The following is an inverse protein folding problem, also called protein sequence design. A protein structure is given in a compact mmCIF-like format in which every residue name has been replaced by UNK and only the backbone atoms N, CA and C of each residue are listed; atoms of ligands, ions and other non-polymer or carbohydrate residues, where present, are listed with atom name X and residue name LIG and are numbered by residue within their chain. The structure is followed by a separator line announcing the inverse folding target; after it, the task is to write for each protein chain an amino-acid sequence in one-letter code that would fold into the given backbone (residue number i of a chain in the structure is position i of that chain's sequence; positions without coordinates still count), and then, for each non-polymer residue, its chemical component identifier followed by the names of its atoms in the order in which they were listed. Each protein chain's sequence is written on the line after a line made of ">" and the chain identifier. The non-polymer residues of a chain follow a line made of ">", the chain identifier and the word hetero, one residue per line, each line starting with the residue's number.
data_IF_879272376391
#
_entry.id   IF_879272376391
#
_cell.length_a   1.000
_cell.length_b   1.000
_cell.length_c   1.000
_cell.angle_alpha   90.00
_cell.angle_beta   90.00
_cell.angle_gamma   90.00
#
_symmetry.space_group_name_H-M   'P 1'
#
loop_
_entity.id
_entity.type
_entity.pdbx_description
1 polymer ?
#
# COMPACT_ATOMS: atom_id res chain seq x y z
N UNK A 1 1.34 -4.67 -8.62
CA UNK A 1 2.37 -4.27 -8.83
C UNK A 1 3.43 -5.36 -7.65
N UNK A 2 4.39 -5.47 -8.19
CA UNK A 2 5.36 -6.62 -7.65
C UNK A 2 6.11 -5.60 -6.95
N UNK A 3 6.84 -6.15 -5.17
CA UNK A 3 7.69 -5.17 -4.27
C UNK A 3 8.46 -5.97 -4.64
N UNK A 4 9.50 -5.53 -4.43
CA UNK A 4 11.18 -6.54 -4.68
C UNK A 4 12.15 -5.47 -3.44
N UNK A 5 12.87 -6.01 -2.75
CA UNK A 5 13.48 -5.12 -1.97
C UNK A 5 15.25 -6.35 -1.93
N UNK A 6 16.07 -5.75 -1.50
CA UNK A 6 17.43 -6.26 -0.82
C UNK A 6 17.76 -5.57 0.05
N UNK A 7 17.05 -4.68 1.23
CA UNK A 7 17.09 -4.12 2.25
C UNK A 7 16.95 -5.71 3.20
N UNK A 8 18.13 -6.02 3.94
CA UNK A 8 18.13 -7.47 4.65
C UNK A 8 17.35 -7.26 6.28
N UNK A 9 17.21 -6.08 6.40
CA UNK A 9 16.17 -5.85 7.51
C UNK A 9 14.56 -5.63 6.98
N UNK A 10 13.76 -6.54 7.76
CA UNK A 10 12.50 -6.76 7.23
C UNK A 10 11.33 -5.85 7.55
N UNK A 11 11.79 -4.88 9.11
CA UNK A 11 11.46 -3.57 9.44
C UNK A 11 11.60 -2.57 8.94
N UNK A 12 12.65 -2.52 8.07
CA UNK A 12 13.41 -1.15 7.67
C UNK A 12 12.70 -1.18 6.25
N UNK A 13 12.63 -2.32 5.50
CA UNK A 13 11.87 -2.58 3.75
C UNK A 13 10.61 -2.33 4.06
N UNK A 14 9.84 -2.67 5.47
CA UNK A 14 7.90 -2.28 5.37
C UNK A 14 8.38 -0.59 5.71
N UNK A 15 9.40 -0.08 6.59
CA UNK A 15 8.74 1.29 6.66
C UNK A 15 9.01 2.25 5.36
N UNK A 16 10.29 1.66 4.60
CA UNK A 16 10.48 2.39 3.44
C UNK A 16 9.14 1.74 2.55
N UNK A 17 8.44 0.75 2.42
CA UNK A 17 7.20 0.73 1.67
C UNK A 17 6.13 1.09 2.10
N UNK A 18 6.17 1.64 3.75
CA UNK A 18 4.79 2.66 3.77
C UNK A 18 4.89 3.49 3.47
N UNK A 19 6.39 4.30 3.57
CA UNK A 19 6.82 5.55 3.02
C UNK A 19 6.37 5.81 1.99
N UNK A 20 6.77 4.95 0.74
CA UNK A 20 6.28 4.44 -0.47
C UNK A 20 4.92 4.83 -0.92
N UNK A 21 3.92 3.91 -0.66
CA UNK A 21 2.37 3.75 -0.44
C UNK A 21 2.14 5.41 -0.22
N UNK A 22 2.43 6.21 0.70
CA UNK A 22 1.35 7.47 1.67
C UNK A 22 2.18 8.24 1.00
N UNK A 23 3.16 8.20 -0.19
CA UNK A 23 4.05 9.48 -0.88
C UNK A 23 4.81 10.16 0.24
N UNK A 24 5.44 9.59 1.36
CA UNK A 24 6.24 10.23 2.06
C UNK A 24 7.40 10.27 1.61
N UNK A 25 8.39 10.88 2.03
CA UNK A 25 10.22 10.79 2.00
C UNK A 25 10.60 9.61 2.37
N UNK A 26 10.91 8.63 1.81
CA UNK A 26 11.38 7.44 2.21
C UNK A 26 13.33 7.76 2.89
N UNK A 27 13.34 7.35 3.71
CA UNK A 27 15.19 7.23 4.03
C UNK A 27 16.29 6.31 2.83
N UNK A 28 15.22 5.48 2.60
CA UNK A 28 15.69 4.44 1.24
C UNK A 28 15.51 4.78 0.24
N UNK A 29 16.42 4.02 -0.92
CA UNK A 29 16.38 4.26 -2.24
C UNK A 29 14.77 3.59 -2.97
N UNK A 30 14.56 4.19 -3.74
CA UNK A 30 13.34 4.02 -3.95
C UNK A 30 13.55 3.40 -5.73
N UNK A 31 13.50 2.11 -6.37
CA UNK A 31 13.54 2.24 -7.96
C UNK A 31 12.26 1.32 -8.29
N UNK A 32 11.42 2.17 -9.12
CA UNK A 32 11.31 2.00 -10.00
C UNK A 32 10.68 1.77 -11.42
N UNK A 33 10.36 0.48 -11.89
CA UNK A 33 10.52 -0.27 -13.21
C UNK A 33 9.32 -0.68 -14.00
N UNK A 34 8.42 -0.61 -15.24
CA UNK A 34 7.76 -1.30 -15.41
C UNK A 34 6.47 -1.73 -14.23
N UNK A 35 5.94 -2.69 -14.09
CA UNK A 35 5.16 -2.63 -12.75
C UNK A 35 5.56 -2.91 -11.32
N UNK A 36 7.16 -3.11 -10.97
CA UNK A 36 7.71 -3.54 -10.18
C UNK A 36 8.33 -2.12 -8.99
N UNK A 37 8.43 -2.37 -7.63
CA UNK A 37 9.18 -1.09 -7.11
C UNK A 37 10.09 -1.88 -6.46
N UNK A 38 10.77 -1.91 -6.07
CA UNK A 38 12.46 -2.12 -5.80
C UNK A 38 13.23 -1.57 -4.75
N UNK A 39 12.78 -1.80 -2.92
CA UNK A 39 13.45 -1.38 -2.17
C UNK A 39 14.81 -1.40 -1.78
N UNK A 40 15.66 -0.36 -2.27
CA UNK A 40 17.40 -0.69 -1.77
C UNK A 40 17.76 0.61 -0.87
N UNK A 41 18.97 0.19 -0.54
CA UNK A 41 19.85 1.04 0.10
C UNK A 41 21.23 1.69 -0.25
N UNK A 42 21.36 0.85 -1.96
CA UNK A 42 22.91 0.93 -2.18
C UNK A 42 22.29 1.26 -3.87
N UNK A 43 21.00 2.06 -4.08
CA UNK A 43 21.10 2.34 -5.24
C UNK A 43 22.34 3.62 -5.97
N UNK A 44 22.86 2.82 -7.08
CA UNK A 44 24.56 3.38 -7.98
C UNK A 44 23.42 4.48 -8.28
N UNK A 45 24.05 5.58 -8.82
CA UNK A 45 23.60 6.96 -9.48
C UNK A 45 24.48 7.11 -10.68
N UNK A 46 23.79 6.78 -12.04
CA UNK A 46 24.29 6.91 -12.97
C UNK A 46 24.78 8.66 -13.78
N UNK A 47 25.99 8.88 -14.89
CA UNK A 47 25.82 9.70 -15.33
C UNK A 47 24.77 9.76 -16.38
N UNK A 48 24.23 11.28 -16.27
CA UNK A 48 23.45 11.62 -17.29
C UNK A 48 22.94 13.12 -17.13
N UNK A 49 22.34 13.91 -18.40
CA UNK A 49 22.02 15.13 -18.68
C UNK A 49 20.82 15.59 -17.57
N UNK A 50 21.16 16.53 -16.87
CA UNK A 50 20.35 17.74 -16.04
C UNK A 50 18.98 18.14 -16.65
N UNK A 51 18.26 17.60 -16.53
CA UNK A 51 16.76 18.42 -17.77
C UNK A 51 15.87 18.56 -15.98
N UNK A 52 15.44 20.34 -16.68
CA UNK A 52 14.27 20.79 -15.59
C UNK A 52 12.69 19.93 -16.26
N UNK A 53 12.01 19.62 -15.75
CA UNK A 53 10.50 18.82 -15.72
C UNK A 53 9.83 19.57 -14.49
N UNK A 54 8.56 20.74 -14.78
CA UNK A 54 7.60 20.79 -13.65
C UNK A 54 8.20 21.57 -12.50
N UNK A 55 9.58 22.71 -12.63
CA UNK A 55 10.46 22.88 -11.51
C UNK A 55 11.16 21.76 -10.83
N UNK A 56 10.99 20.32 -11.30
CA UNK A 56 12.18 19.37 -10.86
C UNK A 56 13.21 19.41 -11.57
N UNK A 57 14.75 18.76 -11.32
CA UNK A 57 15.70 18.63 -11.66
C UNK A 57 15.57 17.42 -11.68
N UNK A 58 15.82 16.51 -12.84
CA UNK A 58 15.80 15.04 -13.02
C UNK A 58 17.11 15.12 -13.72
N UNK A 59 17.85 14.04 -13.16
CA UNK A 59 19.36 13.42 -14.29
C UNK A 59 19.02 11.97 -14.63
N UNK A 60 19.15 12.31 -16.28
CA UNK A 60 19.09 11.51 -16.58
C UNK A 60 19.79 11.44 -18.15
N UNK A 61 19.23 9.21 -18.55
CA UNK A 61 19.75 9.44 -20.04
C UNK A 61 18.80 9.30 -21.53
N UNK A 62 17.94 9.94 -21.16
CA UNK A 62 16.64 10.11 -21.99
C UNK A 62 16.50 11.32 -22.64
N UNK A 63 15.76 11.43 -23.70
CA UNK A 63 15.68 12.95 -24.36
C UNK A 63 14.35 13.62 -23.44
N UNK A 64 14.60 14.51 -23.23
CA UNK A 64 13.44 15.57 -22.31
C UNK A 64 12.06 14.84 -22.58
N UNK A 65 10.88 14.74 -23.60
CA UNK A 65 9.92 14.35 -24.05
C UNK A 65 9.94 13.24 -23.21
N UNK A 66 10.93 12.11 -23.29
CA UNK A 66 10.29 10.89 -23.10
C UNK A 66 10.84 10.87 -21.32
N UNK A 67 11.50 11.48 -20.63
CA UNK A 67 11.61 11.74 -19.46
C UNK A 67 10.63 12.52 -18.51
N UNK A 68 9.74 13.44 -19.59
CA UNK A 68 8.72 13.88 -18.87
C UNK A 68 7.33 12.94 -18.88
N UNK A 69 7.46 11.80 -19.90
CA UNK A 69 6.26 10.62 -19.79
C UNK A 69 6.77 9.81 -18.48
N UNK A 70 7.87 9.68 -18.24
CA UNK A 70 8.10 8.53 -17.67
C UNK A 70 7.94 9.05 -16.00
N UNK A 71 8.67 9.94 -15.63
CA UNK A 71 8.00 10.77 -14.71
C UNK A 71 6.76 10.89 -13.74
N UNK A 72 5.66 11.82 -15.22
CA UNK A 72 4.38 11.37 -15.42
C UNK A 72 3.77 10.43 -14.60
N UNK A 73 4.18 9.27 -15.42
CA UNK A 73 3.25 7.64 -15.19
C UNK A 73 3.84 7.65 -13.72
N UNK A 74 5.23 7.77 -13.06
CA UNK A 74 5.15 7.11 -12.00
C UNK A 74 4.56 8.27 -10.65
N UNK A 75 4.82 9.57 -11.30
CA UNK A 75 3.35 10.22 -10.11
C UNK A 75 2.02 10.28 -9.89
N UNK A 76 1.98 9.43 -11.47
CA UNK A 76 0.50 8.56 -11.18
C UNK A 76 0.54 7.85 -10.59
N UNK A 77 1.33 7.17 -10.07
CA UNK A 77 1.33 5.76 -9.61
C UNK A 77 1.19 4.94 -10.83
N UNK A 78 1.34 5.13 -11.82
CA UNK A 78 0.98 4.46 -13.48
C UNK A 78 2.40 3.70 -13.45
N UNK A 79 2.62 2.01 -14.36
CA UNK A 79 3.67 1.16 -14.77
C UNK A 79 4.02 2.62 -14.93
N UNK A 80 5.57 2.30 -15.24
CA UNK A 80 6.57 3.63 -16.33
C UNK A 80 6.95 2.47 -17.68
N UNK A 81 7.43 3.27 -18.46
CA UNK A 81 7.70 2.96 -19.41
C UNK A 81 8.36 1.24 -19.29
N UNK A 82 8.90 0.23 -20.54
CA UNK A 82 9.31 -0.75 -20.04
C UNK A 82 10.89 -0.54 -20.81
N UNK A 83 11.96 -0.85 -19.91
CA UNK A 83 13.49 -0.88 -20.49
C UNK A 83 13.76 0.53 -19.87
N UNK A 84 13.31 1.42 -18.92
CA UNK A 84 13.25 3.04 -18.08
C UNK A 84 13.45 2.39 -16.64
N UNK A 85 13.95 3.11 -16.51
CA UNK A 85 14.42 2.64 -14.99
C UNK A 85 14.26 4.37 -14.19
N UNK A 86 13.27 4.37 -12.84
CA UNK A 86 13.22 6.06 -12.18
C UNK A 86 13.87 5.57 -10.92
N UNK A 87 14.82 5.98 -10.54
CA UNK A 87 15.55 6.15 -9.18
C UNK A 87 15.00 7.47 -8.03
N UNK A 88 14.65 7.17 -7.24
CA UNK A 88 13.96 8.38 -6.18
C UNK A 88 15.39 7.82 -5.05
N UNK A 89 16.60 9.02 -5.16
CA UNK A 89 17.79 9.23 -3.90
C UNK A 89 17.47 10.10 -3.23
N UNK A 90 17.36 10.01 -2.00
CA UNK A 90 17.83 11.46 -1.06
C UNK A 90 16.63 12.72 -1.73
N UNK A 91 15.72 12.26 -2.36
CA UNK A 91 14.61 13.35 -2.58
C UNK A 91 15.19 13.58 -4.01
N UNK A 92 15.66 13.50 -4.71
CA UNK A 92 16.31 13.70 -5.74
C UNK A 92 15.61 12.42 -7.45
N UNK A 93 15.52 12.95 -8.07
CA UNK A 93 14.66 12.10 -9.47
C UNK A 93 15.39 11.76 -10.79
N UNK A 94 15.99 10.40 -10.83
CA UNK A 94 17.08 10.20 -11.52
C UNK A 94 16.10 8.64 -12.77
N UNK A 95 16.64 9.34 -13.96
CA UNK A 95 15.47 8.28 -14.84
C UNK A 95 16.97 7.71 -16.13
N UNK A 96 17.05 6.14 -16.15
CA UNK A 96 17.54 5.55 -17.04
C UNK A 96 17.21 4.70 -17.82
N UNK A 97 17.93 4.49 -18.72
CA UNK A 97 17.77 3.12 -19.92
C UNK A 97 18.21 1.92 -18.30
N UNK A 98 17.01 1.14 -18.27
CA UNK A 98 17.28 -0.05 -17.78
C UNK A 98 18.54 -1.08 -18.10
N UNK A 99 19.10 -1.08 -17.14
CA UNK A 99 20.49 -2.33 -17.39
C UNK A 99 19.95 -3.45 -16.79
N UNK A 100 20.94 -4.67 -16.57
CA UNK A 100 20.67 -5.53 -15.54
C UNK A 100 20.28 -5.44 -14.09
N UNK A 101 19.36 -6.82 -13.56
CA UNK A 101 18.75 -6.49 -12.48
C UNK A 101 19.85 -6.88 -11.14
N UNK A 102 19.91 -5.56 -10.31
CA UNK A 102 20.38 -6.23 -8.89
C UNK A 102 19.65 -7.32 -8.25
N UNK A 103 20.31 -8.24 -8.08
CA UNK A 103 20.05 -9.65 -7.05
C UNK A 103 19.06 -8.96 -5.95
N UNK A 104 17.43 -9.12 -6.10
CA UNK A 104 16.33 -8.57 -5.25
C UNK A 104 15.41 -9.69 -5.07
N UNK A 105 15.40 -10.03 -3.70
CA UNK A 105 13.92 -10.57 -3.62
C UNK A 105 12.41 -9.82 -3.82
N UNK A 106 11.57 -11.03 -3.41
CA UNK A 106 10.02 -10.68 -3.33
C UNK A 106 10.17 -10.19 -1.81
N UNK A 107 8.99 -8.87 -1.61
CA UNK A 107 9.28 -8.66 -0.13
C UNK A 107 7.39 -9.12 0.14
N UNK A 108 7.27 -10.16 0.58
CA UNK A 108 5.88 -10.54 1.12
C UNK A 108 5.37 -10.32 2.11
N UNK A 109 4.48 -9.95 2.16
CA UNK A 109 3.19 -9.62 3.64
C UNK A 109 3.79 -10.01 4.52
N UNK A 110 3.32 -10.21 5.68
CA UNK A 110 3.66 -10.52 6.94
C UNK A 110 2.27 -11.61 7.18
N UNK A 111 2.37 -13.16 7.04
CA UNK A 111 0.99 -14.05 6.48
C UNK A 111 0.04 -14.10 7.32
N UNK A 112 0.19 -13.32 8.32
CA UNK A 112 -1.35 -12.89 9.37
C UNK A 112 -1.39 -11.69 9.62
N UNK A 113 -1.04 -10.79 8.39
CA UNK A 113 -1.33 -9.73 8.21
C UNK A 113 -2.88 -8.91 8.07
N UNK A 114 -3.82 -10.03 7.34
CA UNK A 114 -5.09 -9.87 7.67
C UNK A 114 -5.69 -10.15 8.49
N UNK A 115 -5.26 -10.44 9.67
CA UNK A 115 -5.94 -10.93 11.34
C UNK A 115 -5.27 -9.91 11.81
N UNK A 116 -4.25 -9.03 11.37
CA UNK A 116 -4.25 -7.33 12.32
C UNK A 116 -5.48 -6.31 12.14
N UNK A 117 -6.39 -6.58 11.77
CA UNK A 117 -7.38 -5.69 11.42
C UNK A 117 -8.90 -6.09 11.42
N UNK A 118 -9.89 -5.50 12.43
CA UNK A 118 -11.33 -6.30 12.38
C UNK A 118 -12.15 -5.46 12.24
N UNK A 119 -13.61 -5.57 11.30
CA UNK A 119 -14.72 -4.48 10.93
C UNK A 119 -14.92 -4.44 12.86
N UNK A 120 -16.42 -3.03 12.68
CA UNK A 120 -17.02 -2.60 13.61
C UNK A 120 -17.73 -3.90 14.51
N UNK A 121 -18.29 -4.31 12.96
CA UNK A 121 -18.96 -5.30 13.62
C UNK A 121 -18.51 -6.93 14.09
N UNK A 122 -17.36 -6.93 13.74
CA UNK A 122 -16.38 -8.17 14.24
C UNK A 122 -16.14 -8.26 16.28
N UNK A 123 -15.67 -6.65 15.68
CA UNK A 123 -15.55 -5.98 17.47
C UNK A 123 -17.15 -5.96 18.05
N UNK A 124 -17.83 -5.78 17.62
CA UNK A 124 -19.45 -5.82 18.36
C UNK A 124 -19.89 -7.12 18.88
N UNK A 125 -19.94 -8.23 17.90
CA UNK A 125 -20.17 -9.36 18.36
C UNK A 125 -18.90 -10.08 19.07
N UNK A 126 -17.86 -9.98 19.18
CA UNK A 126 -16.41 -10.35 19.87
C UNK A 126 -16.30 -9.90 21.20
N UNK A 127 -16.49 -8.83 21.37
CA UNK A 127 -16.62 -7.93 22.83
C UNK A 127 -17.59 -7.94 23.30
N UNK A 128 -19.34 -7.65 22.69
CA UNK A 128 -20.15 -8.01 23.47
C UNK A 128 -20.47 -6.10 23.50
N UNK A 129 -20.01 -5.29 22.38
CA UNK A 129 -19.77 -4.25 22.32
C UNK A 129 -21.05 -3.61 21.64
N UNK A 130 -22.03 -2.53 22.05
CA UNK A 130 -23.51 -2.35 20.64
C UNK A 130 -22.87 -0.92 19.97
N UNK A 131 -23.33 -0.62 19.37
CA UNK A 131 -23.15 0.26 17.67
C UNK A 131 -22.60 1.61 18.65
N UNK A 132 -23.30 2.22 19.53
CA UNK A 132 -23.34 3.41 20.09
C UNK A 132 -22.07 3.47 20.91
N UNK A 133 -21.89 2.45 21.99
CA UNK A 133 -20.55 2.20 22.87
C UNK A 133 -19.49 1.87 22.11
N UNK A 134 -19.42 1.41 20.88
CA UNK A 134 -18.46 1.40 20.17
C UNK A 134 -18.26 2.75 18.92
N UNK A 135 -19.02 3.43 18.94
CA UNK A 135 -18.59 4.45 18.55
C UNK A 135 -18.11 6.05 18.90
N UNK A 136 -18.61 5.70 20.41
CA UNK A 136 -18.04 6.35 21.42
C UNK A 136 -16.52 6.14 21.87
N UNK A 137 -16.57 5.10 21.87
CA UNK A 137 -14.48 4.24 22.45
C UNK A 137 -13.89 4.46 21.19
N UNK A 138 -14.27 4.56 19.90
CA UNK A 138 -13.60 5.21 18.75
C UNK A 138 -12.84 6.22 18.82
N UNK A 139 -13.91 7.11 19.64
CA UNK A 139 -13.30 8.71 19.43
C UNK A 139 -12.19 9.03 19.28
N UNK A 140 -11.02 8.36 20.83
CA UNK A 140 -10.17 8.91 20.74
C UNK A 140 -8.86 8.13 20.13
N UNK A 141 -9.24 7.39 18.71
CA UNK A 141 -8.16 6.37 18.77
C UNK A 141 -7.43 7.03 17.41
N UNK A 142 -6.44 7.12 17.19
CA UNK A 142 -5.69 7.51 16.18
C UNK A 142 -6.33 7.16 14.38
N UNK A 143 -6.42 8.43 14.04
CA UNK A 143 -6.35 8.11 12.31
C UNK A 143 -5.68 7.47 11.45
N UNK A 144 -4.60 6.53 12.16
CA UNK A 144 -3.47 5.77 11.54
C UNK A 144 -3.62 4.19 11.98
N UNK A 145 -4.52 3.90 13.12
CA UNK A 145 -4.93 3.03 13.52
C UNK A 145 -6.42 2.70 13.56
N UNK A 146 -7.46 3.44 12.72
CA UNK A 146 -9.46 3.24 12.29
C UNK A 146 -8.94 3.96 10.62
N UNK A 147 -9.60 3.10 10.17
CA UNK A 147 -9.99 3.70 8.85
C UNK A 147 -11.59 3.00 8.59
N UNK A 148 -12.37 4.23 8.22
CA UNK A 148 -14.14 4.39 7.64
C UNK A 148 -13.98 4.09 6.27
N UNK A 149 -14.83 3.48 5.75
CA UNK A 149 -15.35 3.55 4.41
C UNK A 149 -16.84 3.12 4.56
N UNK A 150 -18.02 3.78 3.79
CA UNK A 150 -19.18 3.94 3.77
C UNK A 150 -19.67 3.63 5.03
N UNK A 151 -20.41 2.38 5.71
CA UNK A 151 -20.72 2.37 7.16
C UNK A 151 -20.37 1.12 7.43
N UNK A 152 -18.81 0.85 6.68
CA UNK A 152 -18.12 -0.02 8.05
C UNK A 152 -16.23 0.57 8.18
N UNK A 153 -16.33 -0.03 9.74
CA UNK A 153 -15.44 0.86 10.39
C UNK A 153 -13.69 -0.64 10.82
N UNK A 154 -12.96 -0.03 10.14
CA UNK A 154 -11.75 -0.97 10.33
C UNK A 154 -10.84 -0.51 11.59
N UNK A 155 -10.67 -1.42 12.76
CA UNK A 155 -9.70 -0.83 13.61
C UNK A 155 -8.11 -1.83 13.74
N UNK A 156 -7.15 -1.61 13.74
CA UNK A 156 -6.33 -2.01 13.49
C UNK A 156 -5.93 -3.49 15.13
N UNK A 157 -5.71 -3.80 15.08
CA UNK A 157 -5.52 -5.29 16.38
C UNK A 157 -5.15 -4.23 17.41
N UNK A 158 -3.98 -3.11 17.42
CA UNK A 158 -3.38 -2.16 18.77
C UNK A 158 -4.51 -1.70 19.28
N UNK A 159 -5.05 -0.80 17.88
CA UNK A 159 -7.04 -0.01 18.49
C UNK A 159 -7.60 -0.98 19.42
N UNK A 160 -7.68 -2.28 18.87
CA UNK A 160 -8.75 -3.04 19.76
C UNK A 160 -8.46 -3.24 21.03
N UNK A 161 -6.71 -3.88 21.48
CA UNK A 161 -6.17 -4.26 22.47
C UNK A 161 -6.57 -3.40 23.34
N UNK A 162 -6.06 -1.91 22.97
CA UNK A 162 -6.21 -0.77 23.78
C UNK A 162 -7.41 -0.26 24.38
N UNK A 163 -8.48 -0.70 23.81
CA UNK A 163 -9.64 -0.39 23.82
C UNK A 163 -10.60 -1.84 24.89
N UNK A 164 -10.61 -2.65 24.70
CA UNK A 164 -11.33 -3.67 24.87
C UNK A 164 -10.32 -4.76 25.36
N UNK A 165 -9.31 -4.57 25.74
CA UNK A 165 -8.35 -6.04 26.50
C UNK A 165 -7.71 -5.16 27.17
N UNK A 166 -7.66 -3.93 27.54
CA UNK A 166 -6.90 -2.99 28.42
C UNK A 166 -5.64 -3.22 28.63
N UNK A 167 -5.25 -3.81 27.71
CA UNK A 167 -3.43 -4.23 27.42
C UNK A 167 -3.11 -2.89 27.61
N UNK A 168 -1.60 -2.39 28.08
CA UNK A 168 -1.12 -1.12 28.06
C UNK A 168 0.17 -1.27 26.63
N UNK A 169 0.52 -2.46 26.75
CA UNK A 169 1.99 -2.76 25.94
C UNK A 169 0.91 -2.70 24.87
N UNK A 170 1.62 -1.84 23.47
CA UNK A 170 1.20 -1.50 22.14
C UNK A 170 2.11 -2.58 21.44
N UNK A 171 1.74 -3.78 20.72
CA UNK A 171 2.26 -4.99 19.65
C UNK A 171 2.86 -3.81 18.78
N UNK A 172 4.37 -3.91 18.31
CA UNK A 172 5.36 -3.49 17.69
C UNK A 172 4.72 -4.09 16.36
N UNK A 173 3.55 -3.71 16.19
CA UNK A 173 3.54 -4.03 14.62
C UNK A 173 4.14 -3.56 13.33
N UNK A 174 4.96 -4.09 12.30
CA UNK A 174 6.58 -3.89 11.45
C UNK A 174 5.59 -2.66 10.47
N UNK A 175 4.72 -3.23 9.89
CA UNK A 175 3.67 -2.17 9.23
C UNK A 175 2.18 -1.95 9.54
N UNK A 176 1.70 -0.88 8.86
CA UNK A 176 0.37 -0.86 8.97
C UNK A 176 -0.87 -1.47 8.67
N UNK A 177 -1.66 -2.56 8.98
CA UNK A 177 -2.11 -3.54 8.05
C UNK A 177 -3.53 -3.06 7.36
N UNK A 178 -3.81 -1.88 7.93
CA UNK A 178 -4.66 -0.68 7.05
C UNK A 178 -4.47 -0.34 5.73
N UNK A 179 -3.12 -0.35 5.19
CA UNK A 179 -2.50 0.28 4.19
C UNK A 179 -2.74 -1.13 3.28
N UNK A 180 -3.23 -2.92 3.47
CA UNK A 180 -2.66 -3.11 2.63
C UNK A 180 -4.20 -4.42 2.48
N UNK A 181 -4.69 -3.68 3.86
CA UNK A 181 -6.19 -4.45 4.12
C UNK A 181 -7.61 -3.77 3.06
N UNK A 182 -8.32 -4.38 2.55
CA UNK A 182 -9.54 -3.34 1.86
C UNK A 182 -10.76 -4.30 2.52
N UNK A 183 -12.10 -4.15 2.38
CA UNK A 183 -13.46 -4.20 2.86
C UNK A 183 -13.37 -4.67 0.61
N UNK A 184 -14.42 -5.73 0.61
CA UNK A 184 -14.76 -6.09 -0.81
C UNK A 184 -15.46 -4.92 -0.97
N UNK A 185 -15.98 -3.96 -0.77
CA UNK A 185 -16.38 -2.46 -1.30
C UNK A 185 -15.20 -1.70 -1.54
N UNK A 186 -14.33 -1.67 -0.98
CA UNK A 186 -13.01 -1.11 -1.09
C UNK A 186 -12.52 -1.42 -2.35
N UNK A 187 -12.49 -2.75 -2.13
CA UNK A 187 -11.58 -3.13 -3.57
C UNK A 187 -12.17 -3.29 -4.85
N UNK A 188 -13.56 -3.29 -4.76
CA UNK A 188 -14.40 -3.00 -6.20
C UNK A 188 -14.08 -1.36 -6.29
N UNK A 189 -14.55 -0.57 -5.42
CA UNK A 189 -14.47 0.59 -5.90
C UNK A 189 -12.83 0.98 -6.45
N UNK A 190 -11.82 1.04 -6.00
CA UNK A 190 -10.18 0.99 -6.26
C UNK A 190 -9.91 0.40 -7.67
N UNK A 191 -10.51 -0.84 -7.44
CA UNK A 191 -10.25 -1.87 -8.90
C UNK A 191 -11.12 -1.61 -10.42
N UNK A 192 -12.01 -0.84 -10.16
CA UNK A 192 -13.25 -0.31 -10.87
C UNK A 192 -13.82 -1.94 -11.15
N UNK A 193 -13.87 -2.70 -9.97
CA UNK A 193 -15.26 -4.00 -9.88
C UNK A 193 -16.10 -3.96 -9.39
N UNK A 194 -17.60 -4.67 -9.64
CA UNK A 194 -18.33 -5.14 -8.90
C UNK A 194 -17.93 -5.19 -7.62
N UNK A 195 -18.47 -5.28 -6.52
CA UNK A 195 -17.86 -5.39 -5.19
C UNK A 195 -18.36 -6.37 -4.90
N UNK A 196 -19.48 -7.47 -5.59
CA UNK A 196 -19.98 -8.74 -5.73
C UNK A 196 -19.42 -9.50 -6.34
N UNK A 197 -18.83 -8.98 -7.20
CA UNK A 197 -17.37 -10.10 -8.12
C UNK A 197 -16.30 -10.55 -7.13
N UNK A 198 -16.02 -9.39 -6.51
CA UNK A 198 -14.85 -9.46 -5.55
C UNK A 198 -15.25 -10.01 -4.45
N UNK A 199 -16.45 -10.15 -3.77
CA UNK A 199 -17.04 -10.93 -2.76
C UNK A 199 -17.21 -12.75 -3.15
N UNK A 200 -17.36 -12.88 -4.26
CA UNK A 200 -17.32 -14.54 -4.51
C UNK A 200 -16.37 -14.59 -5.20
N UNK A 201 -14.81 -14.13 -5.79
CA UNK A 201 -13.91 -14.15 -5.11
C UNK A 201 -13.11 -14.70 -3.82
N UNK A 202 -13.85 -14.46 -3.09
CA UNK A 202 -13.84 -14.75 -1.56
C UNK A 202 -13.71 -15.69 -0.69
N UNK A 203 -15.90 -15.76 -1.36
CA UNK A 203 -16.36 -16.95 -0.98
C UNK A 203 -15.85 -17.76 -1.84
N UNK A 204 -14.66 -18.05 -2.65
CA UNK A 204 -14.80 -19.31 -3.81
C UNK A 204 -15.36 -19.86 -4.84
N UNK A 205 -16.66 -19.02 -4.86
CA UNK A 205 -17.83 -18.76 -6.41
C UNK A 205 -17.04 -18.53 -7.21
N UNK A 206 -16.54 -19.48 -8.21
CA UNK A 206 -16.84 -19.39 -9.70
C UNK A 206 -14.82 -20.41 -9.81
N UNK A 207 -14.34 -19.56 -11.07
CA UNK A 207 -13.10 -20.78 -11.54
C UNK A 207 -12.38 -20.03 -10.46
N UNK A 208 -10.90 -21.77 -10.37
CA UNK A 208 -9.92 -21.78 -9.24
C UNK A 208 -9.18 -21.25 -9.38
N UNK A 209 -9.15 -20.50 -10.93
CA UNK A 209 -7.80 -19.68 -10.61
C UNK A 209 -8.47 -18.01 -10.46
N UNK A 210 -10.01 -17.64 -10.45
CA UNK A 210 -10.14 -16.29 -9.56
C UNK A 210 -10.45 -16.61 -8.54
N UNK A 211 -10.02 -17.25 -7.43
CA UNK A 211 -10.16 -17.56 -6.00
C UNK A 211 -9.10 -16.63 -5.12
N UNK A 212 -9.60 -16.19 -3.67
CA UNK A 212 -9.13 -15.54 -3.18
C UNK A 212 -8.71 -17.26 -1.90
N UNK A 213 -7.09 -17.11 -1.48
CA UNK A 213 -7.10 -18.16 -0.69
C UNK A 213 -7.37 -17.69 0.75
N UNK A 214 -8.50 -17.78 1.43
CA UNK A 214 -8.93 -18.12 2.95
C UNK A 214 -7.92 -17.89 3.80
N UNK A 215 -7.53 -16.96 4.90
CA UNK A 215 -6.49 -16.85 6.20
C UNK A 215 -4.89 -16.22 5.45
N UNK A 216 -4.81 -16.07 3.94
CA UNK A 216 -4.00 -15.45 3.36
C UNK A 216 -4.66 -14.10 2.50
N UNK A 217 -5.29 -14.07 1.36
CA UNK A 217 -5.65 -13.37 0.89
C UNK A 217 -7.00 -12.70 1.26
N UNK A 218 -7.49 -13.70 1.60
CA UNK A 218 -8.86 -12.97 2.52
C UNK A 218 -9.33 -13.48 3.58
N UNK A 219 -10.45 -12.74 4.68
CA UNK A 219 -11.14 -13.66 5.56
C UNK A 219 -12.51 -12.89 6.33
N UNK A 220 -13.32 -13.53 6.76
CA UNK A 220 -14.89 -12.91 7.22
C UNK A 220 -14.73 -12.05 8.42
N UNK A 221 -14.68 -10.82 8.31
CA UNK A 221 -14.95 -10.23 9.66
C UNK A 221 -16.07 -9.56 9.85
N UNK A 222 -16.69 -9.99 10.98
CA UNK A 222 -18.51 -10.38 11.14
C UNK A 222 -19.06 -10.56 9.70
N UNK A 223 -20.03 -9.27 9.24
CA UNK A 223 -20.79 -9.36 7.33
C UNK A 223 -19.95 -9.06 6.43
N UNK A 224 -18.55 -8.50 6.56
CA UNK A 224 -17.68 -8.64 5.45
C UNK A 224 -16.49 -9.31 5.13
N UNK A 225 -16.51 -9.22 4.15
CA UNK A 225 -15.03 -10.30 3.26
C UNK A 225 -13.75 -8.84 3.58
N UNK A 226 -12.65 -9.18 4.40
CA UNK A 226 -11.36 -8.43 4.20
C UNK A 226 -10.75 -8.96 2.71
N UNK A 227 -9.68 -8.76 2.27
CA UNK A 227 -8.78 -8.69 1.57
C UNK A 227 -7.96 -8.44 1.16
N UNK A 228 -6.67 -8.79 0.78
CA UNK A 228 -5.27 -8.23 0.77
C UNK A 228 -4.94 -7.37 -0.52
N UNK A 229 -4.49 -6.50 -0.62
CA UNK A 229 -3.97 -5.31 -2.08
C UNK A 229 -3.15 -6.38 -2.91
N UNK A 230 -2.44 -7.17 -2.04
CA UNK A 230 -1.52 -8.27 -2.96
C UNK A 230 -2.48 -8.69 -3.61
N UNK A 231 -3.55 -9.62 -3.33
CA UNK A 231 -4.29 -10.51 -3.78
C UNK A 231 -5.15 -10.37 -4.78
N UNK A 232 -5.17 -8.81 -4.85
CA UNK A 232 -5.83 -7.78 -5.91
C UNK A 232 -5.69 -7.62 -7.00
N UNK A 233 -4.16 -7.21 -6.52
CA UNK A 233 -3.19 -7.33 -7.74
C UNK A 233 -3.15 -8.61 -8.14
N UNK A 234 -3.01 -9.79 -8.19
CA UNK A 234 -2.46 -10.64 -8.57
C UNK A 234 -4.08 -11.34 -9.57
N UNK A 235 -5.28 -11.32 -9.02
CA UNK A 235 -6.42 -11.63 -9.41
C UNK A 235 -6.87 -10.56 -10.47
N UNK A 236 -6.87 -9.29 -10.37
CA UNK A 236 -7.79 -8.13 -11.19
C UNK A 236 -6.29 -7.01 -11.80
N UNK A 237 -5.36 -7.34 -11.45
CA UNK A 237 -4.16 -6.47 -12.22
C UNK A 237 -4.09 -4.96 -11.58
N UNK A 238 -3.66 -4.01 -12.39
CA UNK A 238 -3.47 -2.87 -11.78
C UNK A 238 -4.42 -2.08 -11.37
N UNK A 239 -4.48 -1.28 -10.45
CA UNK A 239 -5.73 -0.33 -9.62
C UNK A 239 -5.92 0.73 -10.50
N UNK A 240 -7.49 1.17 -11.05
CA UNK A 240 -7.45 2.76 -10.80
C UNK A 240 -6.35 3.76 -9.95
N UNK A 241 -5.65 3.99 -10.94
CA UNK A 241 -4.26 4.62 -9.69
C UNK A 241 -4.70 6.05 -8.50
N UNK A 242 -5.89 6.86 -9.57
CA UNK A 242 -6.22 8.23 -8.87
C UNK A 242 -7.10 7.27 -7.44
N UNK A 243 -7.58 6.58 -7.73
CA UNK A 243 -8.38 5.94 -6.26
C UNK A 243 -7.59 5.53 -5.60
N UNK A 244 -6.44 4.55 -5.83
CA UNK A 244 -5.53 3.88 -5.03
C UNK A 244 -4.80 5.07 -4.07
N UNK A 245 -4.01 5.85 -4.86
CA UNK A 245 -3.39 6.99 -4.32
C UNK A 245 -4.56 7.73 -3.70
N UNK A 246 -5.62 8.20 -4.00
CA UNK A 246 -6.30 8.83 -2.54
C UNK A 246 -6.57 7.93 -1.70
N UNK A 247 -6.82 6.76 -1.06
CA UNK A 247 -6.63 5.60 -0.34
C UNK A 247 -5.98 5.67 0.26
N UNK A 248 -4.72 5.60 -0.31
CA UNK A 248 -3.55 5.67 0.95
C UNK A 248 -2.82 7.22 1.29
N UNK A 249 -3.72 7.97 0.59
CA UNK A 249 -3.07 9.95 0.98
C UNK A 249 -3.64 9.95 1.99
N UNK A 250 -4.96 8.81 2.53
CA UNK A 250 -5.04 9.66 3.88
C UNK A 250 -4.94 8.80 5.51
N UNK A 251 -3.92 8.49 4.84
CA UNK A 251 -2.75 7.60 5.84
C UNK A 251 -1.36 8.54 6.02
N UNK A 252 -0.99 9.66 5.31
CA UNK A 252 -0.43 10.54 4.88
C UNK A 252 -0.87 11.46 6.00
N UNK A 253 0.00 11.30 7.03
CA UNK A 253 0.02 12.21 8.38
C UNK A 253 -0.76 13.52 7.80
N UNK A 254 -2.14 14.02 8.44
CA UNK A 254 -2.50 15.72 8.02
C UNK A 254 -1.16 16.34 8.59
N UNK A 255 -0.38 15.90 9.58
CA UNK A 255 0.42 17.08 10.26
C UNK A 255 2.23 16.44 9.80
N UNK A 256 2.32 17.37 8.76
CA UNK A 256 3.96 18.13 8.02
C UNK A 256 4.07 16.89 6.75
N UNK A 257 4.33 18.22 6.45
CA UNK A 257 5.28 17.97 4.91
C UNK A 257 4.89 16.63 3.79
N UNK A 258 3.89 17.27 3.32
CA UNK A 258 3.66 16.89 1.95
C UNK A 258 4.93 17.08 1.08
N UNK A 259 5.40 15.85 0.24
CA UNK A 259 6.43 15.82 -0.41
C UNK A 259 5.75 16.33 -1.47
N UNK A 260 4.91 17.52 -1.36
CA UNK A 260 5.54 17.75 -2.77
C UNK A 260 6.97 17.62 -3.54
N UNK A 261 7.39 17.07 -4.74
CA UNK A 261 8.54 17.86 -5.58
C UNK A 261 8.88 19.20 -4.97
#
# INVERSE_FOLDING_TARGET
>A
MKIKTNIKDTKIAYKALQDYLIYRKSEKDIIAHSTQIILTENAKIKTGETQEIQGIKIIGTYPKMKTQTIYKAYMEGRPIAGGAELLVKNGKIYIYKKEDEEKTDDLKLPENIINEVMTDKEIEEKYGVNAKQFKNDISEIKETEKHEYKNTILLTKNAIMTLYEKEKTKIETELNPLLFILTTQEAGYIWNKDPQEVRASAIGSGHRNARLVEGKDCRKSGKTWLITTEAMYRLFGMPDTQKIKKYYERFANKSNEKPKP
#
